data_IF_787505105701
#
_entry.id   IF_787505105701
#
_cell.length_a   1.000
_cell.length_b   1.000
_cell.length_c   1.000
_cell.angle_alpha   90.00
_cell.angle_beta   90.00
_cell.angle_gamma   90.00
#
_symmetry.space_group_name_H-M   'P 1'
#
loop_
_entity.id
_entity.type
_entity.pdbx_description
1 polymer ?
#
# COMPACT_ATOMS: atom_id res chain seq x y z
N UNK A 1 -43.21 -6.52 15.87
CA UNK A 1 -42.50 -7.83 15.93
C UNK A 1 -41.98 -7.88 13.91
N UNK A 2 -42.75 -8.58 13.23
CA UNK A 2 -43.29 -9.22 12.10
C UNK A 2 -42.06 -8.43 11.33
N UNK A 3 -42.71 -6.86 11.07
CA UNK A 3 -42.08 -5.96 10.03
C UNK A 3 -40.73 -5.40 10.10
N UNK A 4 -40.13 -5.99 10.94
CA UNK A 4 -38.56 -6.01 11.47
C UNK A 4 -37.74 -7.27 11.03
N UNK A 5 -38.61 -8.57 11.41
CA UNK A 5 -38.03 -9.68 11.36
C UNK A 5 -37.97 -10.19 9.71
N UNK A 6 -38.98 -9.76 8.96
CA UNK A 6 -39.15 -9.61 7.43
C UNK A 6 -37.92 -8.58 6.37
N UNK A 7 -37.61 -7.38 7.42
CA UNK A 7 -36.42 -6.93 7.12
C UNK A 7 -35.10 -7.21 7.35
N UNK A 8 -35.19 -7.90 8.43
CA UNK A 8 -33.78 -8.75 8.73
C UNK A 8 -33.71 -10.11 7.30
N UNK A 9 -35.17 -10.92 7.41
CA UNK A 9 -34.27 -11.80 6.77
C UNK A 9 -33.90 -11.48 4.76
N UNK A 10 -34.77 -10.40 4.67
CA UNK A 10 -34.26 -9.59 3.44
C UNK A 10 -32.68 -9.05 3.63
N UNK A 11 -32.68 -8.64 4.40
CA UNK A 11 -31.04 -8.10 4.68
C UNK A 11 -30.18 -9.61 4.27
N UNK A 12 -30.47 -10.18 5.14
CA UNK A 12 -29.58 -11.54 5.08
C UNK A 12 -29.50 -11.93 4.09
N UNK A 13 -30.60 -12.17 2.63
CA UNK A 13 -30.76 -12.83 1.69
C UNK A 13 -29.73 -12.08 0.73
N UNK A 14 -29.72 -10.41 0.67
CA UNK A 14 -29.18 -9.54 -0.13
C UNK A 14 -27.33 -9.83 0.49
N UNK A 15 -27.17 -9.95 1.61
CA UNK A 15 -26.24 -9.82 1.76
C UNK A 15 -25.68 -11.64 1.45
N UNK A 16 -26.29 -12.37 1.64
CA UNK A 16 -25.61 -13.63 0.62
C UNK A 16 -25.03 -13.27 -0.54
N UNK A 17 -26.38 -12.82 -1.48
CA UNK A 17 -26.17 -12.59 -2.96
C UNK A 17 -25.26 -11.79 -2.98
N UNK A 18 -24.58 -10.43 -2.12
CA UNK A 18 -23.52 -9.99 -2.65
C UNK A 18 -22.26 -10.88 -2.46
N UNK A 19 -22.23 -11.47 -1.34
CA UNK A 19 -21.26 -12.60 -0.70
C UNK A 19 -20.68 -13.26 -1.85
N UNK A 20 -21.85 -13.74 -2.39
CA UNK A 20 -21.77 -14.81 -3.65
C UNK A 20 -21.14 -14.25 -4.79
N UNK A 21 -21.72 -12.95 -4.98
CA UNK A 21 -21.26 -12.58 -6.27
C UNK A 21 -19.78 -11.96 -6.44
N UNK A 22 -19.19 -11.67 -4.76
CA UNK A 22 -18.22 -10.98 -4.82
C UNK A 22 -17.04 -12.04 -5.12
N UNK A 23 -17.62 -13.69 -4.14
CA UNK A 23 -16.64 -14.30 -4.67
C UNK A 23 -16.74 -14.81 -6.01
N UNK A 24 -17.38 -15.05 -6.83
CA UNK A 24 -17.53 -15.06 -8.28
C UNK A 24 -16.85 -14.40 -9.02
N UNK A 25 -17.08 -12.36 -8.48
CA UNK A 25 -15.80 -12.09 -9.60
C UNK A 25 -14.64 -11.61 -8.66
N UNK A 26 -14.44 -12.22 -7.47
CA UNK A 26 -13.08 -12.30 -7.65
C UNK A 26 -12.16 -13.37 -8.10
N UNK A 27 -13.10 -14.94 -8.23
CA UNK A 27 -12.39 -16.27 -8.86
C UNK A 27 -12.24 -15.55 -10.54
N UNK A 28 -13.22 -15.16 -11.22
CA UNK A 28 -13.35 -14.60 -12.34
C UNK A 28 -11.65 -13.96 -12.75
N UNK A 29 -11.91 -12.83 -11.49
CA UNK A 29 -10.72 -11.83 -11.77
C UNK A 29 -9.04 -12.54 -11.31
N UNK A 30 -9.55 -13.65 -10.52
CA UNK A 30 -8.29 -14.45 -10.54
C UNK A 30 -7.65 -15.37 -11.80
N UNK A 31 -8.80 -15.83 -12.22
CA UNK A 31 -8.68 -16.69 -13.90
C UNK A 31 -8.38 -15.27 -14.83
N UNK A 32 -8.42 -14.38 -15.15
CA UNK A 32 -8.30 -13.54 -15.97
C UNK A 32 -6.83 -13.74 -15.57
N UNK A 33 -6.54 -13.17 -14.26
CA UNK A 33 -4.87 -12.65 -14.02
C UNK A 33 -3.77 -13.75 -14.58
N UNK A 34 -4.31 -15.07 -14.07
CA UNK A 34 -3.59 -16.05 -14.64
C UNK A 34 -3.51 -16.38 -16.31
N UNK A 35 -4.54 -15.93 -16.09
CA UNK A 35 -4.66 -16.19 -18.16
C UNK A 35 -4.04 -15.80 -18.40
N UNK A 36 -3.64 -14.24 -18.05
CA UNK A 36 -2.69 -12.81 -18.48
C UNK A 36 -1.59 -13.48 -18.67
N UNK A 37 -1.20 -14.18 -17.31
CA UNK A 37 0.39 -14.82 -16.79
C UNK A 37 0.69 -15.74 -18.40
N UNK A 38 0.31 -16.44 -18.03
CA UNK A 38 0.34 -17.43 -19.19
C UNK A 38 0.40 -17.34 -20.40
N UNK A 39 -0.31 -16.52 -20.81
CA UNK A 39 -0.39 -15.80 -22.09
C UNK A 39 0.94 -14.91 -22.48
N UNK A 40 1.78 -14.49 -21.58
CA UNK A 40 2.90 -13.29 -21.40
C UNK A 40 4.00 -14.01 -21.23
N UNK A 41 4.24 -15.62 -20.57
CA UNK A 41 4.77 -16.65 -20.68
C UNK A 41 4.83 -17.77 -21.80
N UNK A 42 4.31 -17.12 -22.55
CA UNK A 42 4.08 -17.85 -23.95
C UNK A 42 4.20 -17.31 -25.12
N UNK A 43 4.18 -16.01 -24.80
CA UNK A 43 4.72 -15.03 -25.72
C UNK A 43 6.62 -15.01 -25.62
N UNK A 44 6.93 -15.13 -24.35
CA UNK A 44 8.62 -14.74 -23.85
C UNK A 44 9.04 -15.94 -24.54
N UNK A 45 8.70 -17.06 -24.19
CA UNK A 45 9.33 -18.22 -24.38
C UNK A 45 9.23 -18.40 -25.72
N UNK A 46 7.95 -18.34 -27.00
CA UNK A 46 8.25 -18.22 -28.42
C UNK A 46 8.99 -17.13 -29.03
N UNK A 47 9.46 -16.08 -27.97
CA UNK A 47 10.74 -15.09 -28.67
C UNK A 47 11.93 -15.16 -28.32
N UNK A 48 12.61 -16.13 -27.00
CA UNK A 48 12.83 -16.56 -27.12
C UNK A 48 13.47 -17.34 -27.94
N UNK A 49 12.74 -18.78 -28.06
CA UNK A 49 13.02 -19.50 -29.19
C UNK A 49 13.22 -18.91 -30.48
N UNK A 50 13.02 -18.49 -30.92
CA UNK A 50 13.07 -17.16 -32.24
C UNK A 50 14.69 -16.45 -32.22
N UNK A 51 14.74 -15.98 -31.09
CA UNK A 51 16.44 -15.63 -30.38
C UNK A 51 17.43 -16.63 -30.50
N UNK A 52 16.97 -17.68 -30.18
CA UNK A 52 17.91 -19.04 -30.08
C UNK A 52 18.24 -19.35 -31.77
N UNK A 53 17.06 -19.31 -32.65
CA UNK A 53 16.97 -19.89 -33.82
C UNK A 53 18.29 -18.76 -34.79
N UNK A 54 17.91 -17.31 -34.59
CA UNK A 54 18.32 -16.65 -35.35
C UNK A 54 19.66 -15.90 -34.68
N UNK A 55 20.34 -16.34 -33.36
CA UNK A 55 21.53 -15.67 -33.21
C UNK A 55 22.93 -16.56 -33.74
N UNK A 56 23.45 -15.76 -33.88
CA UNK A 56 24.95 -15.52 -34.41
C UNK A 56 26.01 -16.50 -32.94
N UNK A 57 26.56 -17.89 -33.17
CA UNK A 57 27.47 -17.76 -31.98
C UNK A 57 28.30 -17.09 -31.97
N UNK A 58 28.95 -16.77 -33.23
CA UNK A 58 30.41 -15.66 -33.28
C UNK A 58 30.09 -14.40 -32.71
N UNK A 59 28.94 -13.69 -33.17
CA UNK A 59 28.90 -12.30 -32.70
C UNK A 59 28.45 -12.54 -30.95
N UNK A 60 27.57 -13.94 -30.33
CA UNK A 60 27.78 -13.94 -29.06
C UNK A 60 28.89 -14.07 -28.33
N UNK A 61 30.19 -15.12 -28.62
CA UNK A 61 31.34 -14.66 -27.98
C UNK A 61 31.90 -13.46 -28.06
N UNK A 62 32.10 -12.49 -29.10
CA UNK A 62 32.03 -11.11 -29.12
C UNK A 62 31.56 -10.61 -27.82
N UNK A 63 30.42 -10.40 -28.00
CA UNK A 63 29.50 -9.80 -27.01
C UNK A 63 30.17 -10.38 -25.34
N UNK A 64 30.86 -11.24 -25.23
CA UNK A 64 30.64 -11.92 -24.07
C UNK A 64 32.35 -11.59 -23.51
N UNK A 65 33.48 -11.22 -24.86
CA UNK A 65 34.79 -11.12 -24.39
C UNK A 65 34.74 -9.71 -24.39
N UNK A 66 33.35 -8.60 -25.08
CA UNK A 66 33.64 -7.57 -24.53
C UNK A 66 32.90 -7.12 -23.16
N UNK A 67 32.00 -7.71 -22.53
CA UNK A 67 31.17 -7.65 -21.08
C UNK A 67 32.72 -8.07 -20.35
N UNK A 68 33.53 -9.29 -20.55
CA UNK A 68 34.33 -9.60 -19.80
C UNK A 68 35.53 -8.29 -19.38
N UNK A 69 36.61 -7.97 -20.91
CA UNK A 69 37.50 -6.69 -20.74
C UNK A 69 36.67 -5.72 -20.31
N UNK A 70 35.80 -5.47 -20.30
CA UNK A 70 35.32 -3.62 -19.32
C UNK A 70 34.69 -3.79 -18.54
N UNK A 71 34.81 -4.86 -17.91
CA UNK A 71 33.97 -5.38 -16.62
C UNK A 71 34.66 -4.32 -15.76
N UNK A 72 35.31 -3.89 -15.07
CA UNK A 72 35.85 -3.21 -14.66
C UNK A 72 35.64 -1.28 -15.11
N UNK A 73 35.46 -1.28 -16.18
CA UNK A 73 34.87 0.22 -16.25
C UNK A 73 32.83 0.31 -16.09
N UNK A 74 32.62 -1.21 -16.69
CA UNK A 74 31.16 -1.07 -16.59
C UNK A 74 30.76 -1.03 -14.97
N UNK A 75 31.41 -1.79 -14.05
CA UNK A 75 31.03 -2.06 -12.67
C UNK A 75 31.12 -0.77 -12.12
N UNK A 76 32.21 -0.02 -12.26
CA UNK A 76 32.73 1.61 -11.89
C UNK A 76 31.73 2.33 -11.83
N UNK A 77 31.14 2.64 -13.57
CA UNK A 77 30.48 3.66 -14.32
C UNK A 77 28.94 3.14 -13.54
N UNK A 78 28.87 1.62 -13.27
CA UNK A 78 27.66 1.37 -13.37
C UNK A 78 27.30 2.10 -11.37
N UNK A 79 28.08 1.92 -10.76
CA UNK A 79 28.60 2.11 -8.79
C UNK A 79 28.41 3.37 -8.67
N UNK A 80 28.70 4.25 -9.73
CA UNK A 80 28.62 5.61 -9.77
C UNK A 80 27.52 6.42 -9.97
N UNK A 81 26.60 5.89 -11.45
CA UNK A 81 25.07 6.01 -11.40
C UNK A 81 24.63 5.85 -10.48
N UNK A 82 24.67 4.64 -9.94
CA UNK A 82 23.64 4.14 -9.19
C UNK A 82 23.71 4.30 -7.62
N UNK A 83 24.57 5.15 -7.21
CA UNK A 83 25.13 5.48 -5.79
C UNK A 83 24.67 7.17 -5.76
N UNK A 84 24.78 7.70 -6.88
CA UNK A 84 24.77 9.40 -7.17
C UNK A 84 22.81 9.23 -7.29
N UNK A 85 22.22 8.24 -7.92
CA UNK A 85 20.65 7.88 -8.35
C UNK A 85 20.05 7.52 -7.30
N UNK A 86 20.20 6.64 -6.23
CA UNK A 86 19.60 6.61 -5.02
C UNK A 86 19.39 7.65 -3.85
N UNK A 87 20.71 8.55 -3.84
CA UNK A 87 20.42 9.14 -2.87
C UNK A 87 19.42 10.61 -3.53
N UNK A 88 19.44 10.32 -4.80
CA UNK A 88 18.24 11.58 -4.97
C UNK A 88 17.03 11.04 -5.34
N UNK A 89 17.39 10.12 -5.65
CA UNK A 89 15.73 8.76 -4.96
C UNK A 89 14.94 8.95 -3.92
N UNK A 90 15.83 8.33 -2.80
CA UNK A 90 15.49 8.29 -1.12
C UNK A 90 15.13 9.94 -0.97
N UNK A 91 15.10 11.07 -1.41
CA UNK A 91 15.03 12.22 -1.30
C UNK A 91 13.57 12.77 -1.72
N UNK A 92 14.01 12.16 -3.11
CA UNK A 92 12.49 12.24 -3.60
C UNK A 92 10.69 11.72 -2.97
N UNK A 93 11.31 10.05 -2.77
CA UNK A 93 9.97 9.42 -1.77
C UNK A 93 9.69 9.88 -0.43
N UNK A 94 10.97 10.29 0.03
CA UNK A 94 10.24 10.57 1.30
C UNK A 94 9.58 11.84 1.47
N UNK A 95 9.98 12.91 0.57
CA UNK A 95 9.40 13.94 0.08
C UNK A 95 7.67 14.00 0.12
N UNK A 96 7.71 12.75 -1.06
CA UNK A 96 6.29 12.37 -1.82
C UNK A 96 5.52 11.67 -0.72
N UNK A 97 6.06 10.42 0.14
CA UNK A 97 5.60 10.39 0.94
C UNK A 97 5.03 11.09 2.55
N UNK A 98 5.81 12.04 2.90
CA UNK A 98 5.44 12.95 3.85
C UNK A 98 4.22 14.05 3.35
N UNK A 99 4.29 14.40 2.35
CA UNK A 99 2.91 14.94 1.14
C UNK A 99 2.27 14.53 1.31
N UNK A 100 2.30 12.80 0.64
CA UNK A 100 0.97 12.59 0.45
C UNK A 100 0.38 11.80 1.84
N UNK A 101 0.89 11.49 2.79
CA UNK A 101 0.72 11.60 4.51
C UNK A 101 -0.02 12.43 4.65
N UNK A 102 0.41 13.84 4.72
CA UNK A 102 -0.35 14.87 4.94
C UNK A 102 -1.60 15.18 4.32
N UNK A 103 -1.87 15.35 3.01
CA UNK A 103 -3.09 14.83 2.21
C UNK A 103 -3.97 13.78 2.95
N UNK A 104 -3.51 13.08 2.83
CA UNK A 104 -4.60 11.71 3.27
C UNK A 104 -5.05 12.15 5.14
N UNK A 105 -4.42 12.66 5.55
CA UNK A 105 -5.07 13.48 7.36
C UNK A 105 -5.50 14.40 7.24
N UNK A 106 -5.32 15.14 5.98
CA UNK A 106 -6.46 16.68 5.88
C UNK A 106 -6.95 16.14 5.51
N UNK A 107 -7.66 15.42 4.12
CA UNK A 107 -8.71 14.98 3.85
C UNK A 107 -9.64 13.96 4.59
N UNK A 108 -8.91 13.13 5.43
CA UNK A 108 -9.71 12.65 6.52
C UNK A 108 -10.18 13.43 7.11
N UNK A 109 -9.84 14.74 7.95
CA UNK A 109 -9.96 15.88 9.03
C UNK A 109 -11.16 16.75 8.52
N UNK A 110 -11.12 16.93 7.17
CA UNK A 110 -12.51 17.91 6.42
C UNK A 110 -13.47 16.83 6.73
N UNK A 111 -13.59 15.40 6.14
CA UNK A 111 -14.76 14.35 6.52
C UNK A 111 -15.24 14.08 7.56
N UNK A 112 -14.52 14.66 8.67
CA UNK A 112 -15.23 14.37 10.36
C UNK A 112 -15.66 15.30 10.67
N UNK A 113 -15.54 16.91 10.05
CA UNK A 113 -16.37 17.91 10.74
C UNK A 113 -17.79 18.38 10.79
N UNK A 114 -18.65 17.12 10.05
CA UNK A 114 -20.17 16.90 10.28
C UNK A 114 -20.75 16.08 10.94
N UNK A 115 -20.14 16.18 12.12
CA UNK A 115 -21.41 15.27 13.14
C UNK A 115 -20.85 15.30 14.56
N UNK A 116 -20.78 16.60 14.85
CA UNK A 116 -21.06 17.00 16.31
C UNK A 116 -21.75 18.15 16.69
N UNK A 117 -23.17 17.67 16.83
CA UNK A 117 -24.23 18.37 17.34
C UNK A 117 -24.53 18.55 18.85
N UNK A 118 -25.37 19.89 19.25
CA UNK A 118 -25.07 20.02 20.92
C UNK A 118 -26.91 19.95 20.70
N UNK A 119 -26.85 19.21 22.15
CA UNK A 119 -28.99 19.11 22.48
C UNK A 119 -28.85 19.92 23.39
N UNK A 120 -30.14 21.10 23.34
CA UNK A 120 -30.25 21.29 24.52
C UNK A 120 -31.87 20.73 25.34
N UNK A 121 -31.36 20.69 26.54
CA UNK A 121 -32.21 19.80 27.48
C UNK A 121 -32.40 20.43 28.63
N UNK A 122 -33.80 20.69 29.45
CA UNK A 122 -33.99 20.90 30.07
C UNK A 122 -33.94 20.42 31.46
N UNK A 123 -33.05 20.20 32.66
CA UNK A 123 -32.70 19.71 33.71
C UNK A 123 -33.50 20.48 34.77
N UNK A 124 -34.32 19.58 35.50
CA UNK A 124 -34.61 19.79 37.19
C UNK A 124 -33.17 19.73 38.05
N UNK A 125 -33.27 20.67 38.67
CA UNK A 125 -32.28 20.81 40.08
C UNK A 125 -32.84 21.55 41.16
N UNK A 126 -32.71 20.62 42.38
CA UNK A 126 -32.52 21.15 43.11
C UNK A 126 -32.75 22.83 43.99
N UNK A 127 -33.42 23.23 44.45
CA UNK A 127 -33.50 24.89 44.61
C UNK A 127 -32.82 24.59 46.18
N UNK A 128 -31.28 25.32 46.09
CA UNK A 128 -30.70 25.45 47.21
C UNK A 128 -30.92 25.67 48.63
N UNK A 129 -30.52 26.18 49.77
CA UNK A 129 -30.63 26.44 50.86
C UNK A 129 -31.65 25.71 52.06
N UNK A 130 -31.90 26.56 53.08
CA UNK A 130 -32.70 25.72 54.22
C UNK A 130 -34.26 26.24 53.47
N UNK A 131 -34.53 27.14 52.88
CA UNK A 131 -35.80 26.87 52.55
C UNK A 131 -36.47 25.81 51.27
N UNK A 132 -35.29 25.57 50.25
CA UNK A 132 -35.41 24.69 48.97
C UNK A 132 -35.74 23.32 49.92
N UNK A 133 -35.08 22.59 51.11
CA UNK A 133 -35.53 21.59 51.95
C UNK A 133 -36.56 21.67 52.56
N UNK A 134 -37.12 22.69 52.99
CA UNK A 134 -38.31 23.11 53.31
C UNK A 134 -39.29 22.41 52.64
N UNK A 135 -39.49 22.94 51.15
CA UNK A 135 -40.09 22.94 50.46
C UNK A 135 -40.57 21.53 50.15
N UNK A 136 -39.54 21.00 49.43
CA UNK A 136 -39.15 19.56 49.32
C UNK A 136 -39.82 18.28 50.21
N UNK A 137 -39.79 18.92 51.54
CA UNK A 137 -40.30 17.94 52.89
C UNK A 137 -41.46 17.99 53.20
N UNK A 138 -41.69 19.45 53.11
CA UNK A 138 -43.44 19.65 54.04
C UNK A 138 -44.51 19.84 52.45
N UNK A 139 -43.83 20.59 51.34
CA UNK A 139 -44.98 20.55 50.60
C UNK A 139 -45.61 19.66 49.27
N UNK A 140 -44.51 18.75 49.37
CA UNK A 140 -44.64 16.98 48.37
C UNK A 140 -46.06 16.67 47.77
N UNK A 141 -46.95 17.17 49.49
CA UNK A 141 -48.51 16.39 48.92
C UNK A 141 -49.37 17.52 48.52
N UNK A 142 -48.75 18.17 48.11
CA UNK A 142 -49.64 19.59 47.05
C UNK A 142 -49.67 20.16 46.02
N UNK A 143 -47.97 20.21 45.56
CA UNK A 143 -47.76 19.84 43.90
C UNK A 143 -46.47 19.23 43.58
N UNK A 144 -45.85 18.32 42.68
CA UNK A 144 -44.63 17.42 43.00
C UNK A 144 -43.63 18.32 42.32
N UNK A 145 -44.00 19.64 41.58
CA UNK A 145 -42.98 20.88 41.00
C UNK A 145 -42.72 21.67 42.24
N UNK A 146 -42.89 21.33 43.22
CA UNK A 146 -42.19 22.57 44.21
C UNK A 146 -41.08 22.27 45.20
N UNK A 147 -39.95 23.39 45.05
CA UNK A 147 -38.87 23.09 45.27
C UNK A 147 -37.69 22.78 44.12
N UNK A 148 -38.04 22.49 43.28
CA UNK A 148 -37.21 22.43 41.43
C UNK A 148 -36.92 23.60 41.04
N UNK A 149 -35.69 24.25 39.91
CA UNK A 149 -35.68 24.94 38.91
C UNK A 149 -35.34 24.25 37.71
N UNK A 150 -35.94 24.72 37.16
CA UNK A 150 -35.72 24.33 35.36
C UNK A 150 -34.75 25.02 35.12
N UNK A 151 -33.68 24.24 34.57
CA UNK A 151 -32.22 25.11 34.08
C UNK A 151 -32.18 24.42 33.08
N UNK A 152 -31.99 25.18 31.93
CA UNK A 152 -31.04 25.17 30.79
C UNK A 152 -29.97 24.62 30.33
N UNK A 153 -29.65 23.30 29.86
CA UNK A 153 -28.36 22.78 29.94
C UNK A 153 -28.05 22.32 28.52
N UNK A 154 -26.95 22.75 27.94
CA UNK A 154 -26.26 22.35 26.50
C UNK A 154 -25.68 21.08 27.55
N UNK A 155 -25.41 20.06 26.83
CA UNK A 155 -24.75 18.69 26.47
C UNK A 155 -24.10 18.31 25.38
N UNK A 156 -23.11 18.07 24.91
CA UNK A 156 -22.42 16.96 24.12
C UNK A 156 -23.53 15.75 24.16
N UNK A 157 -23.75 15.49 22.02
CA UNK A 157 -23.93 14.22 22.00
C UNK A 157 -23.48 13.92 20.79
N UNK A 158 -22.67 12.80 20.73
CA UNK A 158 -21.82 12.09 19.75
C UNK A 158 -22.12 10.56 19.17
N UNK A 159 -22.46 10.86 18.23
CA UNK A 159 -23.06 9.48 17.54
C UNK A 159 -21.36 8.61 17.28
N UNK A 160 -21.26 7.89 18.61
CA UNK A 160 -20.06 6.99 18.47
C UNK A 160 -19.59 5.76 17.14
N UNK A 161 -20.42 5.18 16.84
CA UNK A 161 -20.63 4.20 15.39
C UNK A 161 -19.82 5.49 14.49
N UNK A 162 -20.49 6.45 13.61
CA UNK A 162 -19.87 6.90 13.13
C UNK A 162 -18.80 7.49 13.23
N UNK A 163 -18.14 8.05 14.17
CA UNK A 163 -16.66 8.09 14.53
C UNK A 163 -16.19 7.16 14.03
N UNK A 164 -16.35 5.76 14.83
CA UNK A 164 -15.35 4.95 14.29
C UNK A 164 -15.51 4.41 13.17
N UNK A 165 -16.72 4.10 12.44
CA UNK A 165 -16.50 3.90 11.03
C UNK A 165 -15.84 4.87 10.47
N UNK A 166 -15.70 6.70 10.51
CA UNK A 166 -14.23 7.49 9.78
C UNK A 166 -13.21 7.13 10.34
N UNK A 167 -13.15 6.74 11.69
CA UNK A 167 -11.59 6.60 12.23
C UNK A 167 -10.93 5.29 11.01
N UNK A 168 -11.79 4.31 11.12
CA UNK A 168 -11.74 3.39 10.04
C UNK A 168 -11.46 3.44 8.78
N UNK A 169 -12.13 4.54 7.96
CA UNK A 169 -11.91 4.80 6.42
C UNK A 169 -10.58 5.67 6.58
N UNK A 170 -10.30 6.70 7.62
CA UNK A 170 -8.93 7.33 7.58
C UNK A 170 -7.61 6.45 7.38
N UNK A 171 -7.74 5.12 8.39
CA UNK A 171 -6.73 3.66 7.94
C UNK A 171 -6.30 3.88 6.67
N UNK A 172 -7.73 2.94 6.28
CA UNK A 172 -7.69 2.85 4.76
C UNK A 172 -6.99 3.91 3.64
N UNK A 173 -7.44 4.62 3.83
CA UNK A 173 -6.88 6.19 3.27
C UNK A 173 -5.86 6.28 3.41
N UNK A 174 -5.26 6.43 4.45
CA UNK A 174 -3.92 6.41 4.65
C UNK A 174 -3.01 5.64 4.22
N UNK A 175 -3.23 4.55 4.25
CA UNK A 175 -3.02 3.00 4.10
C UNK A 175 -2.58 2.77 2.58
N UNK A 176 -3.50 2.98 1.77
CA UNK A 176 -3.66 2.88 0.33
C UNK A 176 -2.80 3.92 -0.20
N UNK A 177 -2.90 5.46 0.16
CA UNK A 177 -2.29 6.12 -0.39
C UNK A 177 -0.89 6.40 -0.41
N UNK A 178 -0.37 5.55 1.08
CA UNK A 178 1.04 5.49 1.06
C UNK A 178 1.47 4.48 0.53
N UNK A 179 0.80 3.64 0.32
CA UNK A 179 1.20 2.07 -0.34
C UNK A 179 1.14 2.58 -2.10
N UNK A 180 0.11 3.43 -2.62
CA UNK A 180 -0.27 3.30 -3.96
C UNK A 180 1.02 4.27 -4.50
N UNK A 181 1.42 5.32 -3.55
CA UNK A 181 2.39 6.50 -3.68
C UNK A 181 4.25 5.31 -3.40
N UNK A 182 4.03 4.38 -2.80
CA UNK A 182 5.39 3.80 -2.64
C UNK A 182 5.70 2.75 -3.58
N UNK A 183 4.15 2.24 -4.71
CA UNK A 183 4.57 1.35 -5.57
C UNK A 183 4.56 1.86 -6.61
N UNK A 184 4.02 3.32 -6.97
CA UNK A 184 4.36 4.60 -8.03
C UNK A 184 6.06 4.79 -8.12
N UNK A 185 6.57 4.72 -6.84
CA UNK A 185 8.15 5.15 -6.58
C UNK A 185 8.70 3.41 -7.18
N UNK A 186 8.48 2.69 -6.88
CA UNK A 186 8.72 1.41 -7.50
C UNK A 186 9.15 0.99 -8.58
N UNK A 187 8.07 1.39 -9.51
CA UNK A 187 7.70 1.43 -10.80
C UNK A 187 9.04 2.58 -11.83
N UNK A 188 8.57 3.70 -11.51
CA UNK A 188 9.34 4.79 -11.30
C UNK A 188 11.13 4.61 -11.56
N UNK A 189 11.36 3.99 -10.14
CA UNK A 189 13.14 3.80 -10.02
C UNK A 189 13.32 2.68 -11.07
N UNK A 190 12.67 1.53 -11.31
CA UNK A 190 13.22 0.35 -11.90
C UNK A 190 13.17 1.33 -13.20
N UNK A 191 12.34 1.52 -13.84
CA UNK A 191 12.43 2.68 -15.18
C UNK A 191 13.83 3.15 -15.48
N UNK A 192 13.52 4.46 -14.67
CA UNK A 192 14.66 5.58 -14.52
C UNK A 192 15.92 5.24 -14.46
N UNK A 193 16.27 4.15 -13.38
CA UNK A 193 17.61 3.40 -13.06
C UNK A 193 17.79 2.74 -14.34
N UNK A 194 17.23 1.87 -14.90
CA UNK A 194 17.56 1.01 -16.16
C UNK A 194 18.04 2.26 -17.27
N UNK A 195 17.27 3.12 -17.43
CA UNK A 195 17.86 4.20 -18.90
C UNK A 195 18.87 4.69 -18.55
N UNK A 196 19.45 4.80 -17.22
CA UNK A 196 20.68 5.63 -16.68
C UNK A 196 21.88 4.55 -17.01
N UNK A 197 21.75 3.33 -16.45
CA UNK A 197 22.80 2.19 -16.38
C UNK A 197 22.74 1.92 -17.70
N UNK A 198 21.75 2.00 -18.79
CA UNK A 198 21.25 1.24 -19.87
C UNK A 198 22.22 2.16 -21.41
N UNK A 199 22.16 3.98 -20.72
CA UNK A 199 23.10 5.10 -21.14
C UNK A 199 24.55 4.48 -20.92
N UNK A 200 24.66 4.28 -19.86
CA UNK A 200 26.54 4.43 -19.46
C UNK A 200 26.56 3.17 -20.30
N UNK A 201 25.93 2.26 -20.61
CA UNK A 201 26.29 1.01 -20.92
C UNK A 201 26.86 1.14 -22.33
N UNK A 202 26.31 2.01 -22.90
CA UNK A 202 26.45 2.65 -24.68
C UNK A 202 27.70 3.62 -24.90
N UNK A 203 28.21 4.31 -23.86
CA UNK A 203 28.94 4.80 -23.36
C UNK A 203 30.41 4.17 -23.54
N UNK A 204 30.44 2.49 -22.75
CA UNK A 204 31.61 1.85 -22.98
C UNK A 204 31.59 0.94 -23.93
N UNK A 205 30.15 0.14 -24.33
CA UNK A 205 30.26 -0.62 -25.44
C UNK A 205 29.07 -0.14 -26.43
N UNK A 206 30.06 -0.37 -27.57
CA UNK A 206 29.46 -0.25 -29.08
C UNK A 206 28.23 -1.19 -28.97
N UNK A 207 26.78 -0.61 -29.43
CA UNK A 207 25.97 -1.18 -29.52
C UNK A 207 25.54 -2.61 -30.66
N UNK A 208 26.81 -2.67 -31.37
CA UNK A 208 26.26 -3.69 -31.99
C UNK A 208 26.92 -4.94 -30.97
N UNK A 209 27.38 -4.86 -29.85
CA UNK A 209 28.10 -5.73 -28.73
C UNK A 209 27.37 -5.58 -27.67
N UNK A 210 26.01 -5.11 -27.54
CA UNK A 210 25.14 -5.32 -26.59
C UNK A 210 24.04 -6.03 -27.17
N UNK A 211 23.98 -6.84 -25.97
CA UNK A 211 22.59 -7.63 -25.96
C UNK A 211 21.82 -7.00 -25.24
N UNK A 212 20.81 -6.28 -25.14
CA UNK A 212 19.45 -5.41 -24.97
C UNK A 212 18.60 -6.23 -23.70
N UNK A 213 18.62 -7.31 -24.63
CA UNK A 213 17.13 -8.61 -23.86
C UNK A 213 17.78 -8.90 -22.82
N UNK A 214 19.32 -9.60 -22.66
CA UNK A 214 20.55 -9.83 -21.59
C UNK A 214 20.25 -9.03 -20.86
N UNK A 215 20.83 -7.78 -21.14
CA UNK A 215 21.07 -6.75 -20.30
C UNK A 215 20.15 -6.27 -19.64
N UNK A 216 18.49 -5.98 -20.25
CA UNK A 216 17.47 -6.05 -19.73
C UNK A 216 16.91 -7.07 -18.19
N UNK A 217 17.26 -7.68 -18.83
CA UNK A 217 16.84 -9.09 -17.89
C UNK A 217 17.88 -9.13 -16.02
N UNK A 218 18.96 -8.81 -16.99
CA UNK A 218 19.83 -8.64 -16.06
C UNK A 218 19.50 -7.33 -14.48
N UNK A 219 19.51 -6.32 -15.28
CA UNK A 219 19.15 -5.20 -14.30
C UNK A 219 17.86 -5.83 -13.64
N UNK A 220 16.79 -5.73 -13.91
CA UNK A 220 15.39 -6.06 -13.85
C UNK A 220 15.23 -7.05 -12.38
N UNK A 221 16.13 -8.17 -12.94
CA UNK A 221 16.45 -9.19 -11.84
C UNK A 221 17.15 -8.78 -10.80
N UNK A 222 18.04 -7.59 -11.04
CA UNK A 222 18.82 -7.54 -9.67
C UNK A 222 17.81 -6.51 -9.11
N UNK A 223 17.28 -5.59 -9.80
CA UNK A 223 16.52 -4.60 -9.01
C UNK A 223 14.20 -5.40 -8.37
N UNK A 224 14.14 -6.08 -9.10
CA UNK A 224 12.95 -6.99 -8.92
C UNK A 224 13.56 -7.36 -7.57
N UNK A 225 14.65 -7.68 -6.54
CA UNK A 225 15.32 -8.42 -6.06
C UNK A 225 15.02 -7.72 -4.24
N UNK A 226 14.79 -6.03 -4.55
CA UNK A 226 14.56 -5.43 -3.57
C UNK A 226 13.08 -5.49 -3.14
N UNK A 227 12.87 -5.47 -2.05
CA UNK A 227 11.93 -4.92 -1.25
C UNK A 227 11.36 -4.08 -1.14
N UNK A 228 9.98 -3.32 -1.55
CA UNK A 228 9.50 -2.57 -1.41
C UNK A 228 8.35 -2.64 -0.03
N UNK A 229 8.47 -2.32 0.90
CA UNK A 229 7.78 -2.70 1.99
C UNK A 229 6.32 -2.29 2.31
N UNK A 230 5.46 -2.32 2.62
CA UNK A 230 3.80 -2.05 2.14
C UNK A 230 3.54 -1.10 4.14
N UNK A 231 2.79 -0.45 4.06
CA UNK A 231 2.22 0.57 5.22
C UNK A 231 0.80 -0.94 5.52
N UNK A 232 0.66 -1.25 6.74
CA UNK A 232 -0.20 -1.38 7.27
C UNK A 232 -0.96 -1.21 8.97
N UNK A 233 -2.34 -0.43 8.75
CA UNK A 233 -2.70 0.11 9.44
C UNK A 233 -4.16 -0.30 9.77
N UNK A 234 -4.84 -1.90 9.53
CA UNK A 234 -5.67 -2.31 9.63
C UNK A 234 -5.31 -2.98 11.69
N UNK A 235 -6.52 -2.40 12.08
CA UNK A 235 -6.90 -3.35 13.33
C UNK A 235 -5.92 -2.40 14.57
N UNK A 236 -5.69 -1.42 13.89
CA UNK A 236 -5.03 -0.16 14.86
C UNK A 236 -5.81 0.41 16.01
N UNK A 237 -7.22 0.57 15.29
CA UNK A 237 -7.98 1.19 16.23
C UNK A 237 -8.09 0.74 17.19
N UNK A 238 -7.62 1.35 18.85
CA UNK A 238 -7.86 0.92 19.96
C UNK A 238 -9.33 0.20 20.01
N UNK A 239 -9.41 -1.00 21.24
CA UNK A 239 -10.75 -1.25 21.69
C UNK A 239 -11.77 -0.56 22.11
N UNK A 240 -10.66 0.36 23.14
CA UNK A 240 -11.61 1.58 24.00
C UNK A 240 -12.38 2.61 22.43
N UNK A 241 -12.08 2.23 21.66
CA UNK A 241 -12.88 4.00 20.93
C UNK A 241 -13.40 2.26 19.86
N UNK A 242 -13.11 1.47 19.59
CA UNK A 242 -13.70 0.44 18.33
C UNK A 242 -15.09 -0.37 19.18
N UNK A 243 -14.99 -0.33 21.04
CA UNK A 243 -16.38 -1.06 21.13
C UNK A 243 -17.15 0.22 21.39
N UNK A 244 -16.99 1.18 21.03
CA UNK A 244 -18.13 2.25 21.51
C UNK A 244 -19.10 2.51 20.57
N UNK A 245 -20.64 2.57 20.47
CA UNK A 245 -21.59 2.82 19.68
C UNK A 245 -22.82 3.52 20.39
N UNK A 246 -23.65 3.44 19.48
CA UNK A 246 -25.08 4.48 19.82
C UNK A 246 -24.93 6.12 20.07
N UNK A 247 -25.28 6.41 21.08
CA UNK A 247 -24.96 8.08 21.46
C UNK A 247 -24.82 8.42 22.46
N UNK A 248 -23.65 8.63 22.49
CA UNK A 248 -23.27 9.13 23.87
C UNK A 248 -23.55 10.28 24.04
N UNK A 249 -23.56 10.89 25.57
CA UNK A 249 -23.91 12.40 25.81
C UNK A 249 -23.70 12.29 27.09
N UNK A 250 -23.22 13.96 27.51
CA UNK A 250 -22.83 14.03 28.35
C UNK A 250 -21.40 13.86 28.74
N UNK A 251 -20.79 13.73 30.24
CA UNK A 251 -19.44 13.12 30.29
C UNK A 251 -18.76 12.19 29.85
N UNK A 252 -19.70 11.20 29.00
CA UNK A 252 -19.13 9.73 28.49
C UNK A 252 -19.00 10.73 27.12
N UNK A 253 -19.67 11.42 26.56
CA UNK A 253 -19.66 12.29 24.85
C UNK A 253 -17.99 13.03 25.25
N UNK A 254 -17.91 13.86 26.49
CA UNK A 254 -16.73 14.45 26.21
C UNK A 254 -15.51 13.86 26.90
N UNK A 255 -15.03 12.19 27.20
CA UNK A 255 -14.41 11.55 27.37
C UNK A 255 -14.13 10.97 26.07
N UNK A 256 -14.97 10.58 25.19
CA UNK A 256 -14.88 9.72 23.97
C UNK A 256 -14.17 10.40 23.23
N UNK A 257 -14.74 11.95 22.85
CA UNK A 257 -14.03 12.82 22.23
C UNK A 257 -12.87 13.15 22.58
N UNK A 258 -12.28 12.99 23.91
CA UNK A 258 -11.45 13.57 24.27
C UNK A 258 -9.82 12.31 23.87
N UNK A 259 -10.33 10.80 24.01
CA UNK A 259 -10.03 10.12 23.67
C UNK A 259 -9.57 9.47 22.28
N UNK A 260 -10.53 10.23 21.55
CA UNK A 260 -10.46 10.15 19.65
C UNK A 260 -9.85 11.07 19.47
N UNK A 261 -9.77 12.39 19.86
CA UNK A 261 -8.66 13.30 19.51
C UNK A 261 -7.02 12.96 20.01
N UNK A 262 -7.04 12.31 21.01
CA UNK A 262 -5.62 11.94 21.68
C UNK A 262 -5.04 10.60 20.51
N UNK A 263 -6.12 9.54 20.46
CA UNK A 263 -5.73 9.06 19.67
C UNK A 263 -5.50 9.38 18.23
N UNK A 264 -5.99 10.32 17.56
CA UNK A 264 -6.08 10.49 16.10
C UNK A 264 -4.39 11.42 16.03
N UNK A 265 -3.81 12.18 16.80
CA UNK A 265 -2.55 12.84 17.13
C UNK A 265 -1.58 11.92 17.18
N UNK A 266 -1.56 10.85 18.19
CA UNK A 266 -0.68 9.53 18.28
C UNK A 266 -0.76 8.89 17.06
N UNK A 267 -1.57 8.40 15.95
CA UNK A 267 -1.83 8.08 14.73
C UNK A 267 -1.01 9.12 13.76
N UNK A 268 -1.45 10.60 14.03
CA UNK A 268 -0.10 11.04 13.36
C UNK A 268 0.87 11.15 13.30
N UNK A 269 1.48 10.94 14.17
CA UNK A 269 2.87 10.73 14.96
C UNK A 269 3.39 9.35 14.81
N UNK A 270 2.65 8.22 14.94
CA UNK A 270 3.16 7.35 14.72
C UNK A 270 3.21 7.12 12.61
N UNK A 271 2.32 7.35 12.09
CA UNK A 271 2.30 7.43 10.57
C UNK A 271 3.78 8.12 10.20
N UNK A 272 3.82 8.99 10.69
CA UNK A 272 5.33 9.86 10.10
C UNK A 272 6.64 8.81 10.71
N UNK A 273 6.52 8.44 11.77
CA UNK A 273 7.36 8.07 12.34
C UNK A 273 7.41 6.39 11.48
N UNK A 274 6.72 6.09 11.39
CA UNK A 274 6.56 4.59 9.93
C UNK A 274 7.55 5.34 8.94
N UNK A 275 6.72 6.18 7.96
CA UNK A 275 7.30 6.78 6.77
C UNK A 275 8.66 7.29 6.62
N UNK A 276 9.12 7.56 7.74
CA UNK A 276 10.70 7.47 8.16
C UNK A 276 11.66 6.29 8.53
N UNK A 277 10.52 5.50 9.38
CA UNK A 277 11.52 4.05 9.41
C UNK A 277 10.80 3.21 7.70
N UNK A 278 10.74 2.92 6.99
CA UNK A 278 10.40 2.93 5.48
C UNK A 278 11.18 3.58 4.91
N UNK A 279 11.55 4.56 4.89
CA UNK A 279 12.70 5.49 3.99
C UNK A 279 14.02 5.31 4.63
N UNK A 280 14.03 4.99 5.86
CA UNK A 280 15.78 4.56 6.51
C UNK A 280 15.95 2.92 6.25
N UNK A 281 14.51 2.28 6.34
CA UNK A 281 14.86 0.50 5.72
C UNK A 281 15.47 0.33 4.08
N UNK A 282 14.53 1.03 3.16
CA UNK A 282 14.65 1.24 1.57
C UNK A 282 15.92 1.41 1.85
N UNK A 283 16.42 2.78 2.13
CA UNK A 283 17.89 3.29 2.23
C UNK A 283 19.03 2.19 1.78
N UNK A 284 18.77 1.64 3.43
CA UNK A 284 19.70 0.52 3.77
C UNK A 284 19.86 -0.90 2.75
N UNK A 285 18.64 -1.25 2.88
CA UNK A 285 18.66 -2.53 1.40
C UNK A 285 19.16 -1.79 -0.05
N UNK A 286 18.88 -0.55 -0.36
CA UNK A 286 19.69 -0.23 -1.60
C UNK A 286 20.92 -0.25 -1.68
N UNK A 287 21.36 0.41 -0.74
CA UNK A 287 23.15 0.96 -0.27
C UNK A 287 23.49 -0.52 0.22
N UNK A 288 23.35 -1.53 0.54
CA UNK A 288 23.51 -2.77 0.57
C UNK A 288 23.80 -3.47 -0.84
N UNK A 289 22.78 -3.46 -1.56
CA UNK A 289 23.10 -4.21 -2.85
C UNK A 289 23.94 -3.72 -3.78
N UNK A 290 24.87 -4.70 -3.99
CA UNK A 290 26.06 -4.82 -5.16
C UNK A 290 25.35 -4.65 -6.33
N UNK A 291 24.46 -3.64 -6.76
CA UNK A 291 24.40 -3.49 -8.29
C UNK A 291 24.79 -4.01 -9.30
N UNK A 292 26.23 -2.85 -9.39
CA UNK A 292 26.81 -2.58 -10.38
C UNK A 292 27.90 -4.59 -10.59
N UNK A 293 28.04 -4.83 -9.74
CA UNK A 293 28.90 -6.33 -9.94
C UNK A 293 27.55 -7.42 -10.02
N UNK A 294 26.12 -7.44 -9.09
CA UNK A 294 25.50 -8.49 -9.27
C UNK A 294 24.77 -8.63 -10.40
N UNK A 295 24.43 -6.92 -11.63
CA UNK A 295 24.12 -6.86 -12.78
C UNK A 295 24.90 -7.58 -13.62
N UNK A 296 26.26 -7.54 -13.72
CA UNK A 296 26.98 -7.90 -14.79
C UNK A 296 27.47 -8.95 -14.31
N UNK A 297 27.55 -9.54 -13.26
CA UNK A 297 27.25 -11.15 -12.62
C UNK A 297 26.18 -11.58 -13.73
N UNK A 298 25.13 -10.99 -13.53
CA UNK A 298 23.68 -11.89 -13.95
C UNK A 298 23.89 -12.02 -15.61
N UNK A 299 24.39 -10.56 -16.47
CA UNK A 299 24.66 -10.24 -17.66
C UNK A 299 25.97 -11.41 -18.36
N UNK A 300 26.69 -11.27 -18.17
CA UNK A 300 27.53 -12.32 -18.15
C UNK A 300 27.37 -13.94 -18.33
N UNK A 301 26.47 -14.29 -17.07
CA UNK A 301 25.52 -15.40 -16.93
C UNK A 301 24.73 -15.83 -18.00
N UNK A 302 23.83 -14.88 -18.55
CA UNK A 302 22.88 -15.18 -19.15
C UNK A 302 23.20 -14.79 -21.16
N UNK A 303 24.39 -14.28 -21.16
CA UNK A 303 25.34 -14.99 -22.26
C UNK A 303 25.93 -15.93 -22.72
N UNK A 304 26.48 -16.44 -21.00
CA UNK A 304 26.78 -17.78 -21.32
C UNK A 304 25.81 -18.53 -21.89
N UNK A 305 24.82 -18.61 -20.93
CA UNK A 305 23.51 -19.53 -20.99
C UNK A 305 23.48 -19.30 -22.45
N UNK A 306 22.77 -18.27 -23.29
CA UNK A 306 22.93 -18.04 -24.54
C UNK A 306 23.52 -18.41 -25.97
N UNK A 307 24.94 -18.12 -25.53
CA UNK A 307 25.98 -19.20 -26.13
C UNK A 307 25.56 -20.76 -26.18
N UNK A 308 25.45 -21.19 -25.02
CA UNK A 308 25.39 -22.90 -24.72
C UNK A 308 23.78 -23.08 -25.52
N UNK A 309 23.03 -22.39 -25.50
CA UNK A 309 21.47 -22.76 -26.34
C UNK A 309 21.95 -22.91 -27.50
N UNK A 310 22.30 -21.60 -28.57
CA UNK A 310 22.89 -21.46 -29.85
C UNK A 310 23.36 -22.25 -30.22
N UNK A 311 24.91 -22.47 -29.51
CA UNK A 311 25.48 -23.96 -29.79
C UNK A 311 25.14 -25.22 -29.64
N UNK A 312 23.47 -25.84 -29.01
CA UNK A 312 22.38 -26.50 -28.91
C UNK A 312 21.47 -26.38 -29.44
N UNK A 313 21.33 -25.74 -30.35
CA UNK A 313 20.28 -24.95 -30.93
C UNK A 313 19.26 -25.63 -30.97
N UNK A 314 19.14 -27.22 -31.37
CA UNK A 314 18.20 -28.60 -31.88
C UNK A 314 17.52 -28.35 -30.26
N UNK A 315 18.76 -28.89 -29.50
CA UNK A 315 17.81 -29.28 -28.41
C UNK A 315 17.21 -28.32 -27.89
N UNK A 316 18.06 -27.31 -27.59
CA UNK A 316 17.41 -25.86 -26.70
C UNK A 316 16.18 -25.44 -27.41
N UNK A 317 15.68 -25.63 -28.39
CA UNK A 317 14.40 -25.53 -29.33
C UNK A 317 13.61 -26.33 -28.96
N UNK A 318 13.95 -27.51 -28.88
CA UNK A 318 13.08 -28.65 -28.53
C UNK A 318 12.45 -28.88 -26.69
N UNK A 319 13.49 -28.30 -25.90
CA UNK A 319 13.00 -28.14 -25.03
C UNK A 319 11.85 -27.34 -24.74
N UNK A 320 12.11 -25.57 -24.95
CA UNK A 320 11.55 -24.58 -25.39
C UNK A 320 10.30 -25.01 -26.17
N UNK A 321 10.04 -25.71 -27.11
CA UNK A 321 8.88 -26.40 -27.34
C UNK A 321 7.75 -27.70 -26.42
N UNK A 322 8.64 -28.00 -25.67
CA UNK A 322 8.11 -29.10 -25.16
C UNK A 322 7.25 -28.23 -23.77
N UNK A 323 8.52 -27.48 -23.37
CA UNK A 323 7.29 -25.95 -22.17
C UNK A 323 6.41 -25.09 -22.69
N UNK A 324 6.10 -24.76 -24.12
CA UNK A 324 5.28 -24.29 -24.44
C UNK A 324 4.09 -24.70 -24.65
N UNK A 325 4.18 -26.33 -25.11
CA UNK A 325 3.20 -27.19 -25.06
C UNK A 325 2.26 -27.46 -23.84
N UNK A 326 3.56 -27.37 -22.84
CA UNK A 326 2.98 -27.56 -21.34
C UNK A 326 1.57 -26.33 -21.17
N UNK A 327 2.36 -25.52 -21.09
CA UNK A 327 1.99 -23.81 -20.46
C UNK A 327 0.35 -24.09 -21.61
N UNK A 328 0.26 -24.52 -22.67
CA UNK A 328 -1.06 -24.22 -23.34
C UNK A 328 -1.95 -25.13 -22.97
N UNK A 329 -1.46 -26.28 -22.46
CA UNK A 329 -2.61 -27.36 -21.76
C UNK A 329 -3.13 -26.72 -20.52
N UNK A 330 -2.65 -25.72 -19.43
CA UNK A 330 -3.23 -25.17 -18.64
C UNK A 330 -4.19 -23.93 -19.11
#
# INVERSE_FOLDING_TARGET
MGAIEERLEKAAKEKEKIISQKLQDYAQSQANNLHNLITQLLQDLEDEKKRIKNADISAIKEQIKAYQNLSGNIEMKFREVYEEFILHFINNIRVGLEETLKKAIQTARVSAREEEEEEHYIERVKQGGLGGSFKRNFLWMFDDDVGYDEVERTRAVIKAGAVVDYLTEMHESCESALNDSANSFKVVFKKELYAKVFKQLREIISDDLIDEVAFKRSVMAVLDSIEFKEFDYTDKLPGEIRGKTGFLKGDEANAFIQSVGNYVRDFEAETKKDVKGYIQGLREALERQNFASDTLKKLQKDMQNLQNQVQNKVQSIAQLDAKIQALKGI
#
